data_IF_574723687599
#
_entry.id   IF_574723687599
#
_cell.length_a   1.000
_cell.length_b   1.000
_cell.length_c   1.000
_cell.angle_alpha   90.00
_cell.angle_beta   90.00
_cell.angle_gamma   90.00
#
_symmetry.space_group_name_H-M   'P 1'
#
loop_
_entity.id
_entity.type
_entity.pdbx_description
1 polymer ?
#
# COMPACT_ATOMS: atom_id res chain seq x y z
N UNK A 1 -13.78 3.73 -1.17
CA UNK A 1 -11.47 4.89 -1.20
C UNK A 1 -11.35 3.32 -1.45
N UNK A 2 -9.85 3.14 -2.26
CA UNK A 2 -8.79 2.53 -2.76
C UNK A 2 -7.32 3.14 -1.65
N UNK A 3 -6.33 2.32 -1.26
CA UNK A 3 -5.28 2.62 -0.66
C UNK A 3 -4.45 1.49 -1.79
N UNK A 4 -3.12 2.08 -1.98
CA UNK A 4 -1.97 1.45 -3.33
C UNK A 4 -1.01 1.70 -2.45
N UNK A 5 -0.30 0.57 -1.94
CA UNK A 5 1.04 0.92 -1.65
C UNK A 5 2.12 0.08 -2.90
N UNK A 6 2.98 0.77 -4.08
CA UNK A 6 3.59 0.18 -4.89
C UNK A 6 4.62 1.01 -5.30
N UNK A 7 5.64 0.18 -5.98
CA UNK A 7 6.40 1.11 -6.46
C UNK A 7 6.31 2.13 -8.07
N UNK A 8 6.47 2.81 -7.74
CA UNK A 8 6.84 3.88 -8.59
C UNK A 8 7.87 4.53 -9.55
N UNK A 9 7.78 5.44 -10.42
CA UNK A 9 8.92 5.40 -11.33
C UNK A 9 9.51 4.72 -12.31
N UNK A 10 10.39 5.15 -12.58
CA UNK A 10 11.53 4.56 -13.61
C UNK A 10 11.20 3.57 -14.53
N UNK A 11 9.95 3.91 -15.08
CA UNK A 11 8.79 3.34 -16.29
C UNK A 11 8.52 1.94 -15.67
N UNK A 12 8.27 1.88 -14.53
CA UNK A 12 7.78 0.47 -13.82
C UNK A 12 6.48 1.05 -13.93
N UNK A 13 5.93 -0.91 -14.21
CA UNK A 13 4.53 -1.21 -14.29
C UNK A 13 3.52 -0.84 -13.75
N UNK A 14 2.87 -0.42 -13.79
CA UNK A 14 1.69 0.49 -14.88
C UNK A 14 1.89 1.64 -15.10
N UNK A 15 2.98 2.14 -14.28
CA UNK A 15 3.05 3.94 -14.76
C UNK A 15 2.16 4.71 -14.31
N UNK A 16 1.15 4.28 -13.41
CA UNK A 16 0.15 4.78 -12.67
C UNK A 16 0.11 5.27 -11.26
N UNK A 17 -0.68 5.47 -10.51
CA UNK A 17 -0.48 5.95 -9.22
C UNK A 17 0.43 6.86 -8.56
N UNK A 18 0.56 7.92 -9.31
CA UNK A 18 1.28 9.45 -8.29
C UNK A 18 1.01 9.64 -7.25
N UNK A 19 1.75 10.14 -6.04
CA UNK A 19 1.44 11.17 -5.21
C UNK A 19 0.15 11.97 -5.79
N UNK A 20 0.30 12.38 -6.74
CA UNK A 20 -1.01 13.65 -7.01
C UNK A 20 -2.31 12.80 -7.66
N UNK A 21 -2.58 11.60 -8.39
CA UNK A 21 -3.46 10.35 -8.61
C UNK A 21 -4.42 10.09 -7.42
N UNK A 22 -5.22 11.53 -7.33
CA UNK A 22 -6.16 11.76 -6.17
C UNK A 22 -7.77 10.83 -6.15
N UNK A 23 -8.06 10.09 -7.19
CA UNK A 23 -9.20 10.27 -7.96
C UNK A 23 -10.30 10.93 -8.67
N UNK A 24 -11.21 11.46 -8.94
CA UNK A 24 -12.02 12.42 -9.75
C UNK A 24 -13.36 12.48 -9.30
N UNK A 25 -14.39 13.90 -9.81
CA UNK A 25 -15.35 14.17 -9.75
C UNK A 25 -15.83 13.89 -7.85
N UNK A 26 -16.59 12.86 -7.74
CA UNK A 26 -16.72 12.87 -6.48
C UNK A 26 -16.40 11.87 -5.64
N UNK A 27 -15.34 11.25 -6.22
CA UNK A 27 -14.23 10.12 -5.73
C UNK A 27 -12.51 11.12 -5.97
N UNK A 28 -12.75 12.36 -5.72
CA UNK A 28 -12.17 12.87 -5.73
C UNK A 28 -11.59 12.91 -4.02
N UNK A 29 -10.33 12.79 -3.62
CA UNK A 29 -9.33 12.65 -2.05
C UNK A 29 -9.92 10.98 -1.67
N UNK A 30 -10.85 9.82 -2.40
CA UNK A 30 -11.02 8.32 -2.16
C UNK A 30 -9.82 7.67 -2.51
N UNK A 31 -9.21 8.16 -3.65
CA UNK A 31 -7.71 6.86 -4.38
C UNK A 31 -6.76 7.77 -3.37
N UNK A 32 -5.87 6.82 -2.38
CA UNK A 32 -4.57 6.97 -1.58
C UNK A 32 -3.81 6.43 -2.25
N UNK A 33 -2.37 7.05 -2.82
CA UNK A 33 -1.26 6.44 -3.23
C UNK A 33 -0.11 6.54 -3.00
N UNK A 34 0.99 5.34 -2.34
CA UNK A 34 1.69 5.65 -1.33
C UNK A 34 2.86 5.03 -3.03
N UNK A 35 3.54 5.92 -3.51
CA UNK A 35 4.59 5.68 -4.52
C UNK A 35 6.23 5.35 -3.39
N UNK A 36 6.27 4.64 -3.94
CA UNK A 36 7.61 3.72 -2.85
C UNK A 36 9.01 3.39 -3.96
N UNK A 37 10.08 3.47 -3.83
CA UNK A 37 11.36 3.15 -4.17
C UNK A 37 11.87 2.11 -3.90
N UNK A 38 12.68 1.37 -4.92
CA UNK A 38 13.04 -0.21 -4.96
C UNK A 38 13.91 -0.44 -3.66
N UNK A 39 13.88 -1.63 -3.34
CA UNK A 39 14.50 -2.33 -1.86
C UNK A 39 13.96 -1.81 -0.91
N UNK A 40 12.89 -1.55 -0.61
CA UNK A 40 12.13 -1.28 1.11
C UNK A 40 12.29 -2.34 1.63
N UNK A 41 12.52 -2.10 2.96
CA UNK A 41 12.47 -3.43 3.67
C UNK A 41 11.41 -3.41 4.67
N UNK A 42 11.56 -4.76 5.65
CA UNK A 42 10.16 -4.53 6.74
C UNK A 42 9.49 -3.02 7.71
N UNK A 43 11.03 -2.85 8.08
CA UNK A 43 10.99 -1.65 9.19
C UNK A 43 10.26 -0.36 8.40
N UNK A 44 11.28 -0.08 6.83
CA UNK A 44 10.78 1.05 5.84
C UNK A 44 9.39 0.83 5.82
N UNK A 45 8.87 0.04 5.22
CA UNK A 45 7.51 -0.03 4.86
C UNK A 45 6.69 -0.55 5.98
N UNK A 46 6.67 -0.83 7.33
CA UNK A 46 5.79 -0.46 8.13
C UNK A 46 6.04 1.03 8.93
N UNK A 47 6.59 2.01 8.49
CA UNK A 47 6.42 3.07 9.42
C UNK A 47 5.86 3.78 8.59
N UNK A 48 5.54 3.79 7.14
CA UNK A 48 5.08 4.49 6.05
C UNK A 48 3.32 3.63 6.13
N UNK A 49 3.13 2.12 6.76
CA UNK A 49 2.31 1.78 6.20
C UNK A 49 1.10 1.87 7.16
N UNK A 50 2.22 1.58 8.81
CA UNK A 50 0.75 1.88 9.74
C UNK A 50 0.02 3.74 9.89
N UNK A 51 0.98 4.81 9.78
CA UNK A 51 0.49 6.07 9.93
C UNK A 51 -0.78 6.17 8.35
N UNK A 52 -0.77 5.48 7.38
CA UNK A 52 -1.38 6.10 6.41
C UNK A 52 -2.72 5.07 6.49
N UNK A 53 -2.83 4.01 7.12
CA UNK A 53 -3.83 3.10 7.06
C UNK A 53 -4.57 3.91 8.44
N UNK A 54 -4.12 3.61 9.39
CA UNK A 54 -4.47 4.73 10.78
C UNK A 54 -5.53 5.42 10.69
N UNK A 55 -4.91 6.74 9.73
CA UNK A 55 -5.44 8.10 9.11
C UNK A 55 -6.52 7.17 7.94
N UNK A 56 -6.61 6.40 7.43
CA UNK A 56 -7.83 6.25 6.42
C UNK A 56 -8.93 5.32 7.25
N UNK A 57 -8.71 4.42 8.16
CA UNK A 57 -9.65 4.28 9.25
C UNK A 57 -10.25 4.96 10.28
N UNK A 58 -9.33 6.13 10.62
CA UNK A 58 -9.97 7.27 11.52
C UNK A 58 -10.81 8.01 10.35
N UNK A 59 -10.22 8.19 9.10
CA UNK A 59 -11.12 9.28 8.11
C UNK A 59 -12.90 8.72 7.16
N UNK A 60 -11.98 7.44 6.73
CA UNK A 60 -12.63 6.52 5.84
C UNK A 60 -14.04 5.96 6.50
N UNK A 61 -14.03 5.49 7.37
CA UNK A 61 -14.80 4.80 8.71
C UNK A 61 -14.99 3.44 7.94
N UNK A 62 -14.21 2.78 7.05
CA UNK A 62 -14.84 1.39 6.52
C UNK A 62 -15.67 0.55 7.37
N UNK A 63 -17.26 -0.16 6.94
CA UNK A 63 -17.61 -1.31 7.14
C UNK A 63 -17.20 -2.27 6.87
N UNK A 64 -16.51 -2.60 5.96
CA UNK A 64 -15.85 -3.94 5.11
C UNK A 64 -14.25 -3.43 4.33
N UNK A 65 -13.64 -4.14 4.51
CA UNK A 65 -12.12 -4.46 3.82
C UNK A 65 -11.79 -5.33 3.16
N UNK A 66 -11.29 -5.13 1.91
CA UNK A 66 -10.96 -6.02 1.44
C UNK A 66 -9.37 -6.06 1.01
N UNK A 67 -8.82 -7.27 0.85
CA UNK A 67 -7.03 -7.12 0.99
C UNK A 67 -6.65 -7.91 -0.21
N UNK A 68 -6.10 -6.76 -0.69
CA UNK A 68 -4.83 -7.89 -1.78
C UNK A 68 -3.61 -8.53 -1.22
N UNK A 69 -3.21 -9.48 -1.17
CA UNK A 69 -1.94 -9.74 -0.99
C UNK A 69 -0.65 -10.18 -1.89
N UNK A 70 -0.67 -9.39 -2.78
CA UNK A 70 0.29 -9.69 -3.60
C UNK A 70 1.78 -9.80 -3.73
N UNK A 71 2.34 -10.95 -3.33
CA UNK A 71 3.30 -12.00 -3.38
C UNK A 71 4.52 -11.54 -3.93
N UNK A 72 3.94 -10.40 -4.98
CA UNK A 72 5.31 -9.43 -5.47
C UNK A 72 6.28 -9.19 -5.13
N UNK A 73 5.49 -8.19 -4.04
CA UNK A 73 6.24 -7.03 -3.23
C UNK A 73 7.81 -7.93 -2.17
N UNK A 74 7.19 -9.52 -2.17
CA UNK A 74 8.65 -10.00 -1.66
C UNK A 74 9.71 -10.12 -1.98
N UNK A 75 10.99 -10.12 -1.30
CA UNK A 75 12.06 -10.47 -1.72
C UNK A 75 12.71 -11.82 -2.59
N UNK A 76 13.36 -11.30 -3.05
CA UNK A 76 13.56 -12.41 -4.44
C UNK A 76 12.90 -13.04 -5.19
N UNK A 77 11.76 -12.10 -5.27
CA UNK A 77 10.43 -12.52 -6.44
C UNK A 77 11.29 -12.02 -7.76
N UNK A 78 10.38 -12.63 -8.49
CA UNK A 78 11.41 -12.27 -10.50
C UNK A 78 10.75 -11.14 -10.94
N UNK A 79 9.57 -10.38 -10.62
CA UNK A 79 9.31 -9.02 -11.13
C UNK A 79 9.03 -8.27 -9.93
N UNK A 80 9.05 -8.27 -8.79
CA UNK A 80 9.06 -7.45 -7.59
C UNK A 80 10.59 -6.74 -7.73
N UNK A 81 10.56 -5.43 -6.92
CA UNK A 81 11.92 -4.87 -6.08
C UNK A 81 11.81 -4.19 -5.30
N UNK A 82 11.02 -4.90 -4.49
CA UNK A 82 11.11 -5.12 -2.94
C UNK A 82 12.09 -6.04 -2.09
N UNK A 83 12.12 -5.89 -1.21
CA UNK A 83 12.83 -6.50 -0.09
C UNK A 83 11.76 -7.09 1.21
N UNK A 84 11.06 -7.70 1.10
CA UNK A 84 9.67 -7.60 2.12
C UNK A 84 9.84 -9.26 2.43
N UNK A 85 10.14 -9.46 3.63
CA UNK A 85 9.29 -11.08 4.32
C UNK A 85 7.79 -10.91 4.26
N UNK A 86 7.70 -12.73 4.39
CA UNK A 86 6.34 -12.89 4.70
C UNK A 86 5.48 -12.38 5.71
N UNK A 87 6.44 -12.00 6.97
CA UNK A 87 5.88 -11.51 7.92
C UNK A 87 5.14 -10.85 8.09
N UNK A 88 5.48 -9.60 6.52
CA UNK A 88 4.76 -8.14 6.43
C UNK A 88 3.27 -8.53 6.38
N UNK A 89 3.04 -9.59 5.29
CA UNK A 89 1.12 -10.36 5.60
C UNK A 89 0.97 -10.42 6.60
N UNK A 90 1.34 -10.64 7.58
CA UNK A 90 0.72 -11.16 8.71
C UNK A 90 0.15 -9.73 9.74
N UNK A 91 1.11 -8.43 9.74
CA UNK A 91 0.60 -7.58 9.99
C UNK A 91 -0.16 -6.74 9.77
N UNK A 92 -0.96 -6.75 8.72
CA UNK A 92 -1.77 -6.60 8.05
C UNK A 92 -3.23 -7.11 8.67
N UNK A 93 -3.33 -8.43 8.76
CA UNK A 93 -4.37 -9.41 9.25
C UNK A 93 -4.86 -9.08 10.55
N UNK A 94 -3.60 -8.25 11.23
CA UNK A 94 -3.59 -8.47 12.57
C UNK A 94 -3.99 -7.28 13.07
N UNK A 95 -3.94 -5.98 12.36
CA UNK A 95 -4.39 -4.76 12.36
C UNK A 95 -5.83 -4.82 11.93
N UNK A 96 -6.32 -5.31 10.81
CA UNK A 96 -7.84 -5.93 10.60
C UNK A 96 -8.78 -6.63 11.87
N UNK A 97 -7.95 -6.81 12.60
CA UNK A 97 -8.79 -7.66 13.71
C UNK A 97 -8.84 -6.72 14.83
N UNK A 98 -8.21 -6.03 15.32
CA UNK A 98 -8.05 -4.50 16.51
C UNK A 98 -8.82 -3.62 15.90
N UNK A 99 -9.29 -3.65 14.96
CA UNK A 99 -9.84 -2.27 14.21
C UNK A 99 -11.49 -1.99 14.11
#
# INVERSE_FOLDING_TARGET
MTVSFHKYGSLFFPGTGSIYDLGQGTGHYFAVNVPLQQGIEDDDYLSVFRPVIGQVVENFQPEAVILQCGADSLGCDRLGCFNLSSVFFCVWISFSSDA
#
